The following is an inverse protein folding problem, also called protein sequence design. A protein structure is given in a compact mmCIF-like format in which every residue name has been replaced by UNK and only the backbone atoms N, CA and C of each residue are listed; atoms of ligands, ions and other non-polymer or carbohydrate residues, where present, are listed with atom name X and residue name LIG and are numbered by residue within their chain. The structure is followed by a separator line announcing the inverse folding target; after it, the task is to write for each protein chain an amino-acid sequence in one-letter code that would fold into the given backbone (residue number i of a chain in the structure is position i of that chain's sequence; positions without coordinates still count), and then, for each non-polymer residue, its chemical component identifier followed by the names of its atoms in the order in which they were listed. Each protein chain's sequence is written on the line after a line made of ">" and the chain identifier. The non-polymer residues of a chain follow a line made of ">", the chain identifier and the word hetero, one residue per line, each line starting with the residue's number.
data_IF_670264997473
#
_entry.id   IF_670264997473
#
_cell.length_a   1.000
_cell.length_b   1.000
_cell.length_c   1.000
_cell.angle_alpha   90.00
_cell.angle_beta   90.00
_cell.angle_gamma   90.00
#
_symmetry.space_group_name_H-M   'P 1'
#
loop_
_entity.id
_entity.type
_entity.pdbx_description
1 polymer ?
#
# COMPACT_ATOMS: atom_id res chain seq x y z
N UNK A 1 -2.90 -22.01 -31.58
CA UNK A 1 -3.42 -23.32 -32.44
C UNK A 1 -2.05 -24.46 -31.79
N UNK A 2 -2.23 -24.82 -31.05
CA UNK A 2 -1.29 -25.68 -30.70
C UNK A 2 -2.01 -27.24 -30.29
N UNK A 3 -1.66 -28.30 -30.95
CA UNK A 3 -2.50 -29.34 -31.77
C UNK A 3 -2.47 -30.47 -30.50
N UNK A 4 -3.37 -30.83 -30.21
CA UNK A 4 -3.38 -32.16 -29.55
C UNK A 4 -3.22 -33.15 -30.06
N UNK A 5 -2.73 -33.96 -30.00
CA UNK A 5 -2.53 -34.94 -31.05
C UNK A 5 -3.19 -36.06 -30.14
N UNK A 6 -4.55 -37.27 -30.53
CA UNK A 6 -5.22 -37.94 -30.06
C UNK A 6 -3.93 -39.45 -30.38
N UNK A 7 -3.25 -39.46 -29.08
CA UNK A 7 -2.18 -40.88 -28.83
C UNK A 7 -3.32 -42.01 -28.85
N UNK A 8 -3.87 -42.68 -29.21
CA UNK A 8 -4.07 -43.87 -29.42
C UNK A 8 -4.79 -44.49 -28.46
N UNK A 9 -5.97 -44.78 -28.70
CA UNK A 9 -7.11 -45.89 -28.45
C UNK A 9 -6.20 -47.22 -28.41
N UNK A 10 -5.29 -47.38 -27.83
CA UNK A 10 -4.94 -48.55 -28.04
C UNK A 10 -5.70 -49.86 -27.21
N UNK A 11 -6.25 -50.87 -27.87
CA UNK A 11 -7.11 -51.50 -27.80
C UNK A 11 -6.63 -52.85 -26.62
N UNK A 12 -5.31 -52.67 -26.44
CA UNK A 12 -5.19 -53.83 -25.37
C UNK A 12 -4.20 -52.67 -24.31
N UNK A 13 -5.13 -51.40 -23.99
CA UNK A 13 -4.58 -50.79 -22.60
C UNK A 13 -5.65 -50.94 -22.00
N UNK A 14 -5.68 -51.99 -21.39
CA UNK A 14 -6.77 -51.94 -19.88
C UNK A 14 -6.91 -50.35 -19.03
N UNK A 15 -5.86 -49.87 -18.76
CA UNK A 15 -6.08 -48.58 -18.46
C UNK A 15 -6.54 -47.18 -18.76
N UNK A 16 -6.75 -47.03 -20.38
CA UNK A 16 -7.37 -46.19 -21.42
C UNK A 16 -8.28 -46.22 -20.73
N UNK A 17 -9.61 -46.51 -20.64
CA UNK A 17 -10.88 -46.66 -20.37
C UNK A 17 -10.91 -45.62 -19.18
N UNK A 18 -10.51 -46.01 -17.66
CA UNK A 18 -10.13 -45.59 -16.71
C UNK A 18 -9.46 -44.04 -16.53
N UNK A 19 -8.60 -44.33 -17.32
CA UNK A 19 -7.83 -42.65 -18.06
C UNK A 19 -8.48 -41.66 -18.08
N UNK A 20 -8.93 -42.05 -19.15
CA UNK A 20 -10.30 -41.00 -19.54
C UNK A 20 -11.50 -40.93 -18.95
N UNK A 21 -11.54 -42.00 -18.16
CA UNK A 21 -12.47 -41.11 -16.71
C UNK A 21 -12.33 -40.49 -15.93
N UNK A 22 -10.86 -40.41 -15.19
CA UNK A 22 -10.01 -39.83 -14.50
C UNK A 22 -9.76 -38.55 -15.26
N UNK A 23 -9.62 -38.44 -16.61
CA UNK A 23 -9.08 -37.18 -16.76
C UNK A 23 -11.15 -36.30 -17.55
N UNK A 24 -11.54 -36.82 -17.28
CA UNK A 24 -12.62 -36.44 -17.93
C UNK A 24 -13.54 -35.84 -16.36
N UNK A 25 -13.04 -36.89 -15.25
CA UNK A 25 -13.56 -36.02 -13.67
C UNK A 25 -12.94 -35.06 -13.48
N UNK A 26 -11.63 -34.49 -13.88
CA UNK A 26 -10.50 -33.96 -13.62
C UNK A 26 -11.06 -32.55 -14.27
N UNK A 27 -11.18 -32.57 -15.64
CA UNK A 27 -11.90 -31.77 -16.14
C UNK A 27 -12.96 -30.73 -15.85
N UNK A 28 -13.85 -31.92 -15.27
CA UNK A 28 -15.42 -31.51 -14.42
C UNK A 28 -14.73 -30.56 -13.03
N UNK A 29 -14.25 -31.46 -12.63
CA UNK A 29 -13.57 -30.44 -10.95
C UNK A 29 -12.57 -29.41 -11.74
N UNK A 30 -12.00 -29.27 -12.55
CA UNK A 30 -11.23 -27.80 -12.92
C UNK A 30 -12.06 -26.78 -13.41
N UNK A 31 -13.32 -27.73 -14.00
CA UNK A 31 -14.03 -26.09 -14.93
C UNK A 31 -14.84 -25.43 -13.72
N UNK A 32 -15.28 -26.39 -12.86
CA UNK A 32 -16.42 -26.07 -11.05
C UNK A 32 -15.45 -25.34 -10.19
N UNK A 33 -14.06 -25.69 -10.17
CA UNK A 33 -12.95 -24.43 -9.42
C UNK A 33 -13.18 -23.60 -10.48
N UNK A 34 -12.46 -23.32 -11.43
CA UNK A 34 -12.59 -22.23 -12.31
C UNK A 34 -13.68 -20.89 -12.33
N UNK A 35 -14.62 -21.70 -12.58
CA UNK A 35 -16.22 -21.08 -12.08
C UNK A 35 -16.48 -20.47 -10.74
N UNK A 36 -16.12 -21.17 -9.60
CA UNK A 36 -15.92 -20.54 -8.63
C UNK A 36 -15.13 -19.64 -8.08
N UNK A 37 -13.70 -19.92 -8.37
CA UNK A 37 -12.64 -18.38 -8.60
C UNK A 37 -13.02 -17.51 -9.32
N UNK A 38 -13.49 -17.62 -10.35
CA UNK A 38 -14.47 -16.29 -11.00
C UNK A 38 -15.20 -15.97 -10.46
N UNK A 39 -16.22 -16.61 -9.75
CA UNK A 39 -17.63 -15.99 -9.20
C UNK A 39 -16.75 -14.85 -8.10
N UNK A 40 -17.49 -13.30 -8.59
CA UNK A 40 -17.73 -12.45 -7.57
C UNK A 40 -17.95 -12.68 -5.97
N UNK A 41 -18.40 -13.29 -6.09
CA UNK A 41 -18.58 -14.40 -4.30
C UNK A 41 -17.27 -14.58 -3.77
N UNK A 42 -16.51 -15.26 -4.53
CA UNK A 42 -14.88 -15.68 -3.91
C UNK A 42 -14.30 -14.30 -3.93
N UNK A 43 -14.02 -13.63 -5.21
CA UNK A 43 -13.28 -12.20 -5.25
C UNK A 43 -13.65 -11.18 -4.02
N UNK A 44 -15.11 -11.14 -3.64
CA UNK A 44 -15.52 -10.38 -2.71
C UNK A 44 -15.36 -10.37 -0.75
N UNK A 45 -15.24 -12.20 -1.14
CA UNK A 45 -15.09 -12.75 0.16
C UNK A 45 -13.42 -13.10 0.46
N UNK A 46 -12.70 -12.97 -0.41
CA UNK A 46 -11.07 -12.84 -0.56
C UNK A 46 -10.40 -11.28 0.10
N UNK A 47 -11.01 -10.59 -1.02
CA UNK A 47 -10.97 -9.15 -0.66
C UNK A 47 -11.09 -8.94 0.94
N UNK A 48 -12.50 -9.14 1.19
CA UNK A 48 -12.61 -8.95 2.55
C UNK A 48 -11.94 -9.65 3.52
N UNK A 49 -11.48 -10.55 3.19
CA UNK A 49 -10.44 -10.76 4.28
C UNK A 49 -9.11 -10.85 4.32
N UNK A 50 -8.63 -10.34 3.03
CA UNK A 50 -7.26 -9.35 2.81
C UNK A 50 -7.71 -7.91 4.14
N UNK A 51 -8.51 -7.30 3.83
CA UNK A 51 -8.85 -6.43 4.30
C UNK A 51 -8.99 -6.32 5.75
N UNK A 52 -10.12 -7.20 5.89
CA UNK A 52 -9.75 -7.49 7.67
C UNK A 52 -8.36 -8.07 8.09
N UNK A 53 -7.59 -8.58 7.30
CA UNK A 53 -5.85 -9.07 8.06
C UNK A 53 -5.37 -7.53 7.80
N UNK A 54 -4.95 -6.92 7.01
CA UNK A 54 -4.40 -5.33 6.85
C UNK A 54 -5.43 -4.49 7.85
N UNK A 55 -6.88 -4.66 8.26
CA UNK A 55 -7.28 -3.80 9.25
C UNK A 55 -7.07 -4.69 10.38
N UNK A 56 -7.18 -5.78 10.98
CA UNK A 56 -6.79 -6.36 11.96
C UNK A 56 -5.06 -6.12 12.61
N UNK A 57 -4.33 -6.09 11.41
CA UNK A 57 -2.67 -6.32 11.67
C UNK A 57 -2.50 -4.75 11.35
N UNK A 58 -3.59 -3.88 10.94
CA UNK A 58 -2.79 -2.40 11.18
C UNK A 58 -2.40 -1.87 12.92
N UNK A 59 -2.58 -2.59 13.51
CA UNK A 59 -1.81 -2.29 14.77
C UNK A 59 -0.68 -2.53 14.98
N UNK A 60 -0.46 -4.06 14.42
CA UNK A 60 0.71 -4.60 14.34
C UNK A 60 1.64 -4.17 13.69
N UNK A 61 1.14 -3.08 12.58
CA UNK A 61 1.90 -2.74 11.59
C UNK A 61 2.13 -1.19 12.48
N UNK A 62 1.73 -0.59 13.77
CA UNK A 62 2.17 0.68 14.23
C UNK A 62 3.58 -0.28 15.38
N UNK A 63 3.39 -0.99 15.85
CA UNK A 63 4.34 -1.72 17.11
C UNK A 63 5.29 -1.98 16.37
N UNK A 64 5.46 -2.79 15.66
CA UNK A 64 6.52 -2.86 14.22
C UNK A 64 7.07 -1.29 13.77
N UNK A 65 6.94 -0.36 13.10
CA UNK A 65 6.95 0.84 13.53
C UNK A 65 7.74 1.19 14.81
N UNK A 66 7.07 1.08 15.75
CA UNK A 66 7.46 1.85 16.80
C UNK A 66 8.99 0.72 17.70
N UNK A 67 8.65 -0.74 17.02
CA UNK A 67 9.84 -1.39 17.77
C UNK A 67 11.43 -0.97 16.71
N UNK A 68 11.16 -0.95 15.41
CA UNK A 68 11.90 -0.75 14.45
C UNK A 68 12.62 1.04 14.77
N UNK A 69 11.87 1.66 15.41
CA UNK A 69 12.30 3.75 15.60
C UNK A 69 13.41 3.68 16.88
N UNK A 70 12.44 2.51 17.65
CA UNK A 70 13.66 2.48 18.77
C UNK A 70 15.30 1.45 18.81
N UNK A 71 14.91 0.58 17.71
CA UNK A 71 16.30 -0.11 17.07
C UNK A 71 17.08 1.24 16.23
N UNK A 72 16.99 1.83 15.39
CA UNK A 72 17.18 2.99 14.81
C UNK A 72 17.94 4.23 15.67
N UNK A 73 16.72 4.69 16.71
CA UNK A 73 17.62 5.08 17.64
C UNK A 73 18.37 5.05 18.25
N UNK A 74 18.82 3.61 18.89
CA UNK A 74 20.21 2.98 19.29
C UNK A 74 21.26 3.01 18.33
N UNK A 75 21.06 3.19 16.94
CA UNK A 75 21.92 3.55 16.22
C UNK A 75 22.51 4.61 15.91
N UNK A 76 21.47 5.90 16.44
CA UNK A 76 21.49 7.60 16.57
C UNK A 76 21.18 7.64 14.70
N UNK A 77 20.08 7.09 14.43
CA UNK A 77 19.57 6.60 13.02
C UNK A 77 18.41 7.42 13.13
N UNK A 78 18.15 8.54 12.84
CA UNK A 78 16.79 9.60 12.76
C UNK A 78 15.27 8.73 11.93
N UNK A 79 14.57 9.01 12.56
CA UNK A 79 13.28 8.22 12.23
C UNK A 79 12.23 8.72 10.88
N UNK A 80 12.06 8.43 9.93
CA UNK A 80 11.43 9.52 8.80
C UNK A 80 10.30 10.15 9.68
N UNK A 81 9.17 10.17 11.21
CA UNK A 81 8.80 10.79 11.65
C UNK A 81 9.03 11.97 12.22
N UNK A 82 10.39 11.58 12.62
CA UNK A 82 11.58 12.85 13.08
C UNK A 82 11.83 13.48 11.91
N UNK A 83 12.09 13.35 10.84
CA UNK A 83 12.17 14.24 9.87
C UNK A 83 11.01 14.89 9.54
N UNK A 84 10.02 14.30 9.47
CA UNK A 84 8.74 15.45 8.94
C UNK A 84 8.23 16.18 10.55
N UNK A 85 8.28 15.59 11.23
CA UNK A 85 8.01 16.54 12.82
C UNK A 85 8.99 17.63 12.48
N UNK A 86 10.15 17.76 12.24
CA UNK A 86 11.10 18.71 11.88
C UNK A 86 11.08 19.52 11.17
N UNK A 87 10.85 19.25 9.84
CA UNK A 87 10.25 19.97 8.36
C UNK A 87 9.12 20.88 9.14
N UNK A 88 8.06 20.18 9.58
CA UNK A 88 6.86 20.88 10.14
C UNK A 88 6.98 22.47 10.76
N UNK A 89 7.76 22.08 11.88
CA UNK A 89 7.95 22.66 12.88
C UNK A 89 8.77 23.80 12.27
N UNK A 90 10.10 23.80 11.45
CA UNK A 90 10.55 24.37 10.62
C UNK A 90 9.94 25.39 9.38
N UNK A 91 9.02 24.69 8.88
CA UNK A 91 7.46 25.44 8.07
C UNK A 91 7.00 26.06 9.09
N UNK A 92 6.65 25.86 9.89
CA UNK A 92 5.87 27.15 10.80
C UNK A 92 6.55 27.92 11.50
N UNK A 93 8.17 27.82 11.85
CA UNK A 93 8.88 29.11 12.25
C UNK A 93 8.95 30.49 10.84
N UNK A 94 9.61 29.37 9.51
CA UNK A 94 9.29 30.34 8.32
C UNK A 94 8.57 31.44 8.78
N UNK A 95 6.88 30.52 8.37
CA UNK A 95 5.46 31.47 8.38
C UNK A 95 5.44 32.29 9.43
N UNK A 96 6.24 32.63 10.59
CA UNK A 96 6.24 33.08 11.95
C UNK A 96 7.10 34.23 11.31
N UNK A 97 8.14 33.70 10.42
CA UNK A 97 9.05 34.69 10.23
C UNK A 97 8.55 35.92 9.43
N UNK A 98 8.06 35.31 8.16
CA UNK A 98 7.47 36.11 7.32
C UNK A 98 6.34 37.17 8.02
N UNK A 99 5.80 37.23 8.81
CA UNK A 99 4.46 37.45 9.47
C UNK A 99 5.49 38.94 10.24
N UNK A 100 6.51 38.43 10.80
CA UNK A 100 7.30 39.27 12.03
C UNK A 100 7.77 40.48 10.77
N UNK A 101 8.33 39.97 9.88
CA UNK A 101 9.28 41.13 8.54
C UNK A 101 8.03 42.10 7.82
N UNK A 102 6.75 41.42 8.25
CA UNK A 102 6.02 41.95 7.23
C UNK A 102 5.45 42.94 8.34
N UNK A 103 5.08 42.62 9.66
CA UNK A 103 5.21 44.04 10.73
C UNK A 103 5.83 44.75 10.97
N UNK A 104 7.30 44.33 10.65
CA UNK A 104 8.28 45.16 10.71
C UNK A 104 8.50 46.25 9.72
N UNK A 105 8.25 46.47 8.65
CA UNK A 105 8.01 46.81 7.17
C UNK A 105 7.10 48.01 7.24
N UNK A 106 6.17 47.24 8.36
CA UNK A 106 4.72 48.28 8.48
C UNK A 106 4.93 49.48 9.96
N UNK A 107 5.71 49.19 10.40
CA UNK A 107 6.44 50.17 11.32
C UNK A 107 7.63 50.66 10.72
N UNK A 108 8.18 50.57 10.23
CA UNK A 108 9.34 51.36 9.29
C UNK A 108 8.85 52.43 8.56
N UNK A 109 7.64 51.95 7.74
CA UNK A 109 6.82 52.85 6.54
C UNK A 109 6.02 53.59 7.88
N UNK A 110 5.02 53.61 8.86
CA UNK A 110 4.52 54.16 9.65
C UNK A 110 5.07 55.14 10.39
N UNK A 111 6.58 55.45 10.62
CA UNK A 111 7.30 56.03 10.75
C UNK A 111 7.15 57.29 10.01
N UNK A 112 6.69 59.14 10.93
CA UNK A 112 6.36 60.29 10.65
C UNK A 112 7.77 60.58 10.19
N UNK A 113 7.49 60.78 8.39
CA UNK A 113 8.69 61.62 7.72
C UNK A 113 9.04 63.01 8.92
N UNK A 114 9.75 63.65 9.02
CA UNK A 114 10.37 64.68 9.86
C UNK A 114 9.70 65.97 9.11
N UNK A 115 8.79 66.25 10.31
CA UNK A 115 8.45 68.00 9.13
C UNK A 115 9.40 68.78 8.78
N UNK A 116 9.71 68.60 7.36
CA UNK A 116 10.88 69.64 6.51
C UNK A 116 10.24 71.14 7.55
N UNK A 117 10.87 71.88 8.13
CA UNK A 117 10.98 73.33 8.81
C UNK A 117 11.34 73.92 7.28
N UNK A 118 10.07 74.77 6.51
CA UNK A 118 10.26 76.09 5.89
C UNK A 118 9.31 77.13 6.46
#
# INVERSE_FOLDING_TARGET
>A
MSQHRPDDTNPMDPFGMMKGLRDANLDAWSKMMQQFVNTEGYAQATGKMLDTYLTTSAPFRKLIEQSMAQVLAQLNMPTRSDVTSLAERLTNIEMRLDDLDAKLDSLLESKPSKPEQE
#
